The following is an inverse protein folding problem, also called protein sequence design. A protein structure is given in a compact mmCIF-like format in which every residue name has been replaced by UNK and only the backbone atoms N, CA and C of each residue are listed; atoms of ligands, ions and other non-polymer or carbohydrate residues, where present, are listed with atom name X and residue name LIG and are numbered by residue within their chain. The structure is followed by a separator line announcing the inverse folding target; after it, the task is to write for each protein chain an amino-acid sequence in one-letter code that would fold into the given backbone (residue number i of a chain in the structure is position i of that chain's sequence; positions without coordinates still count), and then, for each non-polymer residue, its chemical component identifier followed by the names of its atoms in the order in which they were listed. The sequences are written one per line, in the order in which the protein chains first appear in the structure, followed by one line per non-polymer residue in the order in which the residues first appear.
data_IF_340746947207
#
_entry.id   IF_340746947207
#
_cell.length_a   1.000
_cell.length_b   1.000
_cell.length_c   1.000
_cell.angle_alpha   90.00
_cell.angle_beta   90.00
_cell.angle_gamma   90.00
#
_symmetry.space_group_name_H-M   'P 1'
#
loop_
_entity.id
_entity.type
_entity.pdbx_description
1 polymer ?
#
# COMPACT_ATOMS: atom_id res chain seq x y z
N UNK A 1 -37.79 -34.74 40.80
CA UNK A 1 -37.94 -34.64 41.94
C UNK A 1 -36.87 -34.06 43.22
N UNK A 2 -37.56 -32.47 43.72
CA UNK A 2 -36.33 -31.32 44.24
C UNK A 2 -35.82 -31.00 44.22
N UNK A 3 -35.75 -29.21 43.59
CA UNK A 3 -36.33 -28.37 44.54
C UNK A 3 -35.82 -28.41 45.96
N UNK A 4 -34.77 -27.25 46.38
CA UNK A 4 -34.57 -26.21 47.43
C UNK A 4 -34.13 -24.85 46.41
N UNK A 5 -34.42 -23.47 46.80
CA UNK A 5 -35.12 -23.00 47.39
C UNK A 5 -35.01 -22.53 49.21
N UNK A 6 -34.91 -21.12 49.53
CA UNK A 6 -35.20 -20.81 50.80
C UNK A 6 -33.70 -20.35 51.08
N UNK A 7 -33.03 -18.89 52.04
CA UNK A 7 -34.06 -18.11 52.42
C UNK A 7 -33.35 -16.81 52.43
N UNK A 8 -33.67 -15.37 52.14
CA UNK A 8 -34.27 -15.04 53.14
C UNK A 8 -33.42 -13.99 54.34
N UNK A 9 -32.90 -13.12 54.29
CA UNK A 9 -33.05 -12.19 55.88
C UNK A 9 -33.02 -10.65 55.20
N UNK A 10 -34.67 -9.62 55.56
CA UNK A 10 -35.06 -8.48 55.37
C UNK A 10 -34.35 -7.74 56.73
N UNK A 11 -34.32 -6.59 57.08
CA UNK A 11 -34.41 -5.40 57.80
C UNK A 11 -33.24 -4.92 57.64
N UNK A 12 -33.47 -3.28 57.92
CA UNK A 12 -34.97 -2.78 58.49
C UNK A 12 -34.20 -0.75 57.29
N UNK A 13 -34.89 -0.33 57.53
CA UNK A 13 -34.90 1.38 57.26
C UNK A 13 -34.30 2.12 58.24
N UNK A 14 -33.44 3.19 57.49
CA UNK A 14 -33.86 4.17 58.33
C UNK A 14 -33.31 5.74 57.42
N UNK A 15 -33.64 6.90 57.32
CA UNK A 15 -33.64 7.50 56.80
C UNK A 15 -32.50 8.55 57.12
N UNK A 16 -32.08 9.73 56.53
CA UNK A 16 -31.42 10.83 55.99
C UNK A 16 -32.15 11.44 54.66
N UNK A 17 -32.81 12.65 55.17
CA UNK A 17 -33.13 13.39 53.89
C UNK A 17 -31.75 14.58 53.95
N UNK A 18 -31.31 14.87 53.27
CA UNK A 18 -30.11 15.88 52.89
C UNK A 18 -30.39 16.20 51.44
N UNK A 19 -31.29 17.40 52.00
CA UNK A 19 -31.65 18.53 50.48
C UNK A 19 -30.29 19.13 49.99
N UNK A 20 -30.24 18.31 48.89
CA UNK A 20 -28.94 19.25 48.08
C UNK A 20 -29.20 19.50 47.05
N UNK A 21 -29.26 21.31 46.70
CA UNK A 21 -29.87 21.41 45.29
C UNK A 21 -29.35 21.29 44.20
N UNK A 22 -30.65 20.41 42.93
CA UNK A 22 -29.37 19.91 41.87
C UNK A 22 -29.62 21.00 41.06
N UNK A 23 -28.91 22.08 41.10
CA UNK A 23 -28.78 22.80 39.68
C UNK A 23 -29.34 21.89 38.57
N UNK A 24 -30.01 22.67 37.08
CA UNK A 24 -29.72 21.45 36.01
C UNK A 24 -28.78 21.84 35.32
N UNK A 25 -28.09 20.65 35.37
CA UNK A 25 -26.63 20.13 34.47
C UNK A 25 -27.38 20.73 33.01
N UNK A 26 -27.21 21.93 32.41
CA UNK A 26 -27.28 22.53 30.81
C UNK A 26 -26.46 21.27 30.41
N UNK A 27 -26.81 20.38 29.63
CA UNK A 27 -26.14 19.39 28.56
C UNK A 27 -24.95 20.40 28.20
N UNK A 28 -23.55 19.84 28.36
CA UNK A 28 -22.83 20.41 28.10
C UNK A 28 -23.23 19.66 26.41
N UNK A 29 -22.74 20.80 25.35
CA UNK A 29 -22.83 20.67 24.20
C UNK A 29 -21.75 19.87 23.66
N UNK A 30 -21.71 18.44 23.66
CA UNK A 30 -20.67 17.82 23.39
C UNK A 30 -20.37 18.69 21.88
N UNK A 31 -19.08 19.00 21.76
CA UNK A 31 -17.90 19.37 20.48
C UNK A 31 -18.57 18.24 19.43
N UNK A 32 -19.29 18.05 18.65
CA UNK A 32 -19.28 16.99 17.58
C UNK A 32 -17.77 16.15 17.54
N UNK A 33 -17.52 14.81 17.89
CA UNK A 33 -16.62 13.67 17.74
C UNK A 33 -15.78 14.61 16.27
N UNK A 34 -14.42 15.00 16.59
CA UNK A 34 -13.88 15.51 15.17
C UNK A 34 -14.15 14.54 14.45
N UNK A 35 -15.06 14.53 12.97
CA UNK A 35 -14.85 13.52 12.18
C UNK A 35 -12.97 13.08 11.65
N UNK A 36 -12.31 12.34 12.28
CA UNK A 36 -11.30 12.02 11.57
C UNK A 36 -11.53 12.27 10.28
N UNK A 37 -10.92 12.86 9.57
CA UNK A 37 -10.93 13.45 8.12
C UNK A 37 -10.37 11.95 7.18
N UNK A 38 -11.27 11.22 6.80
CA UNK A 38 -11.61 10.38 5.90
C UNK A 38 -10.97 10.48 4.94
N UNK A 39 -9.73 10.27 4.92
CA UNK A 39 -8.94 10.15 3.55
C UNK A 39 -9.18 9.30 2.32
N UNK A 40 -8.82 9.56 1.21
CA UNK A 40 -9.60 8.76 0.43
C UNK A 40 -8.79 7.88 0.63
N UNK A 41 -9.45 6.49 -0.01
CA UNK A 41 -9.58 5.25 -0.08
C UNK A 41 -8.31 4.62 -0.37
N UNK A 42 -7.40 3.51 0.08
CA UNK A 42 -6.38 2.78 -0.78
C UNK A 42 -6.82 3.12 -2.48
N UNK A 43 -7.80 2.35 -2.95
CA UNK A 43 -8.51 1.93 -3.87
C UNK A 43 -8.27 3.54 -4.74
N UNK A 44 -8.57 4.43 -4.28
CA UNK A 44 -8.81 5.93 -4.71
C UNK A 44 -7.53 6.49 -4.65
N UNK A 45 -6.67 6.55 -4.26
CA UNK A 45 -5.24 6.79 -3.83
C UNK A 45 -4.47 6.10 -4.98
N UNK A 46 -4.54 4.75 -5.24
CA UNK A 46 -3.85 3.78 -6.26
C UNK A 46 -4.43 4.57 -7.79
N UNK A 47 -5.58 4.37 -7.95
CA UNK A 47 -6.35 4.91 -9.04
C UNK A 47 -5.57 6.30 -9.39
N UNK A 48 -6.09 6.93 -8.62
CA UNK A 48 -4.99 8.46 -9.07
C UNK A 48 -3.49 8.34 -9.07
N UNK A 49 -2.91 7.39 -8.66
CA UNK A 49 -1.48 7.42 -8.83
C UNK A 49 -1.16 6.93 -10.30
N UNK A 50 -1.65 5.67 -10.29
CA UNK A 50 -1.85 4.54 -11.49
C UNK A 50 -2.05 5.56 -12.52
N UNK A 51 -3.00 6.26 -12.64
CA UNK A 51 -3.82 6.85 -13.90
C UNK A 51 -2.29 8.66 -14.43
N UNK A 52 -1.45 8.69 -13.61
CA UNK A 52 -0.73 9.44 -13.19
C UNK A 52 -1.09 11.31 -12.93
N UNK A 53 -2.54 11.25 -12.29
CA UNK A 53 -3.37 12.08 -11.84
C UNK A 53 -2.81 12.06 -10.81
N UNK A 54 -2.03 11.66 -10.13
CA UNK A 54 -1.22 12.24 -8.16
C UNK A 54 0.02 11.39 -8.46
N UNK A 55 1.10 11.96 -8.39
CA UNK A 55 2.30 12.25 -8.31
C UNK A 55 2.87 10.63 -7.24
N UNK A 56 3.07 9.80 -7.74
CA UNK A 56 3.48 8.78 -6.74
C UNK A 56 4.85 9.04 -5.32
N UNK A 57 5.40 10.09 -5.55
CA UNK A 57 5.86 11.17 -4.19
C UNK A 57 4.78 11.08 -3.08
N UNK A 58 3.51 10.78 -3.38
CA UNK A 58 2.78 11.54 -2.31
C UNK A 58 2.14 9.89 -1.50
N UNK A 59 2.84 8.83 -2.35
CA UNK A 59 2.10 7.95 -1.87
C UNK A 59 3.30 7.10 -1.70
N UNK A 60 4.79 7.30 -1.84
CA UNK A 60 6.09 6.87 -1.35
C UNK A 60 5.95 7.24 0.66
N UNK A 61 6.69 6.45 1.51
CA UNK A 61 7.06 6.42 2.51
C UNK A 61 8.83 6.36 2.12
N UNK A 62 9.31 7.23 2.73
CA UNK A 62 10.53 7.95 2.42
C UNK A 62 11.32 7.35 3.31
N UNK A 63 10.88 6.84 4.43
CA UNK A 63 11.81 6.25 5.62
C UNK A 63 11.61 4.43 5.28
N UNK A 64 10.80 4.37 4.72
CA UNK A 64 11.11 2.87 4.04
C UNK A 64 11.86 2.86 2.60
N UNK A 65 11.50 3.70 1.81
CA UNK A 65 11.76 4.04 0.53
C UNK A 65 11.00 2.93 -0.51
N UNK A 66 11.86 3.09 -1.83
CA UNK A 66 10.78 1.93 -2.46
C UNK A 66 11.65 0.61 -3.09
N UNK A 67 10.71 -0.14 -3.02
CA UNK A 67 11.54 -1.49 -3.67
C UNK A 67 11.29 -1.71 -5.30
N UNK A 68 12.11 -1.51 -5.74
CA UNK A 68 12.38 -1.77 -7.19
C UNK A 68 13.01 -3.25 -8.20
N UNK A 69 12.39 -3.70 -8.92
CA UNK A 69 13.17 -4.88 -9.51
C UNK A 69 12.94 -4.51 -10.79
N UNK A 70 13.37 -5.05 -11.67
CA UNK A 70 13.53 -5.55 -13.16
C UNK A 70 14.16 -6.47 -13.67
N UNK A 71 14.08 -7.17 -14.48
CA UNK A 71 13.96 -8.25 -15.31
C UNK A 71 14.01 -8.03 -16.57
N UNK A 72 15.27 -7.85 -17.21
CA UNK A 72 14.77 -7.52 -18.98
C UNK A 72 16.13 -8.02 -19.59
N UNK A 73 15.42 -8.90 -20.72
CA UNK A 73 15.81 -9.70 -21.25
C UNK A 73 16.78 -9.28 -22.72
N UNK A 74 16.07 -7.81 -23.57
CA UNK A 74 16.42 -7.53 -24.27
C UNK A 74 17.46 -5.92 -24.13
N UNK A 75 18.27 -6.42 -23.31
CA UNK A 75 18.95 -5.49 -22.89
C UNK A 75 20.02 -4.85 -24.07
N UNK A 76 20.13 -3.96 -24.89
CA UNK A 76 21.14 -3.64 -25.83
C UNK A 76 22.40 -4.69 -25.57
N UNK A 77 23.01 -4.68 -26.16
CA UNK A 77 24.34 -5.81 -26.36
C UNK A 77 25.62 -4.70 -25.64
N UNK A 78 25.29 -3.45 -25.14
CA UNK A 78 26.16 -2.72 -25.01
C UNK A 78 25.52 -2.01 -22.79
N UNK A 79 24.80 -2.41 -22.66
CA UNK A 79 24.53 -2.10 -21.54
C UNK A 79 25.14 -2.86 -20.33
N UNK A 80 25.65 -2.23 -19.79
CA UNK A 80 27.17 -2.63 -18.72
C UNK A 80 26.13 -3.15 -17.09
N UNK A 81 25.02 -3.16 -17.34
CA UNK A 81 24.04 -3.75 -16.41
C UNK A 81 23.56 -5.58 -16.87
N UNK A 82 23.92 -5.54 -18.35
CA UNK A 82 23.58 -7.08 -18.55
C UNK A 82 24.74 -7.94 -17.85
N UNK A 83 23.98 -9.13 -17.85
CA UNK A 83 24.74 -9.99 -17.30
C UNK A 83 25.51 -10.96 -18.88
N UNK A 84 25.97 -12.06 -18.30
CA UNK A 84 26.84 -12.91 -19.21
C UNK A 84 25.44 -13.28 -20.73
N UNK A 85 24.15 -13.47 -20.18
CA UNK A 85 23.03 -13.73 -21.05
C UNK A 85 22.72 -12.43 -21.36
N UNK A 86 22.88 -11.29 -21.40
CA UNK A 86 22.27 -10.19 -22.22
C UNK A 86 20.83 -10.14 -21.25
N UNK A 87 20.86 -10.44 -20.15
CA UNK A 87 19.89 -9.75 -18.86
C UNK A 87 20.15 -9.02 -17.73
N UNK A 88 19.40 -7.97 -17.71
CA UNK A 88 19.12 -7.03 -16.67
C UNK A 88 18.65 -7.72 -15.60
N UNK A 89 19.36 -8.10 -14.42
CA UNK A 89 18.24 -7.95 -13.28
C UNK A 89 19.31 -7.41 -12.04
N UNK A 90 18.19 -6.60 -11.90
CA UNK A 90 18.18 -5.71 -10.81
C UNK A 90 16.83 -5.28 -9.79
N UNK A 91 17.55 -5.78 -8.67
CA UNK A 91 16.19 -5.89 -7.59
C UNK A 91 17.43 -4.62 -6.40
N UNK A 92 16.28 -3.60 -6.04
CA UNK A 92 17.29 -2.66 -4.59
C UNK A 92 16.09 -1.73 -4.33
N UNK A 93 16.55 -1.63 -2.80
CA UNK A 93 15.35 -0.59 -2.19
C UNK A 93 15.98 1.19 -2.53
N UNK A 94 15.22 1.43 -3.21
CA UNK A 94 15.60 2.94 -3.50
C UNK A 94 15.63 4.09 -1.98
N UNK A 95 16.37 4.81 -1.87
CA UNK A 95 16.40 5.48 -0.75
C UNK A 95 17.08 7.30 -1.36
N UNK A 96 16.61 7.89 -0.40
CA UNK A 96 17.17 9.29 -1.18
C UNK A 96 17.63 10.21 -2.02
N UNK A 97 18.51 10.51 -3.28
CA UNK A 97 18.18 10.98 -4.38
C UNK A 97 17.78 9.78 -5.65
N UNK A 98 18.08 8.56 -5.45
CA UNK A 98 17.47 7.60 -6.24
C UNK A 98 16.67 7.35 -5.91
N UNK A 99 15.30 7.48 -5.13
CA UNK A 99 14.30 7.11 -4.57
C UNK A 99 13.60 8.16 -5.52
N UNK A 100 13.95 9.78 -5.71
CA UNK A 100 13.72 10.63 -6.44
C UNK A 100 13.71 10.74 -7.48
N UNK A 101 14.85 10.55 -8.18
CA UNK A 101 14.79 10.03 -9.78
C UNK A 101 14.41 9.06 -10.03
N UNK A 102 13.92 7.76 -9.54
CA UNK A 102 13.08 7.00 -10.21
C UNK A 102 11.66 7.33 -10.06
N UNK A 103 11.23 7.75 -8.91
CA UNK A 103 9.50 8.64 -8.85
C UNK A 103 9.41 9.31 -9.64
N UNK A 104 10.35 10.35 -10.02
CA UNK A 104 10.29 11.04 -11.62
C UNK A 104 10.37 10.36 -12.86
N UNK A 105 11.27 9.46 -12.81
CA UNK A 105 11.05 7.95 -14.11
C UNK A 105 9.50 7.72 -14.21
N UNK A 106 9.04 7.16 -12.96
CA UNK A 106 8.03 6.03 -12.88
C UNK A 106 6.84 6.46 -13.42
N UNK A 107 6.83 8.04 -12.60
CA UNK A 107 5.63 9.05 -12.74
C UNK A 107 5.68 9.23 -14.37
N UNK A 108 6.64 9.59 -14.95
CA UNK A 108 6.49 9.54 -16.55
C UNK A 108 6.31 8.76 -17.51
N UNK A 109 6.75 7.36 -16.80
CA UNK A 109 5.94 6.20 -17.55
C UNK A 109 4.57 5.97 -17.48
N UNK A 110 3.92 5.94 -16.18
CA UNK A 110 2.83 6.19 -15.77
C UNK A 110 1.83 6.92 -16.89
N UNK A 111 2.19 8.28 -16.78
CA UNK A 111 1.65 9.63 -17.48
C UNK A 111 1.88 9.27 -19.14
N UNK A 112 3.21 8.64 -19.76
CA UNK A 112 2.82 8.32 -21.12
C UNK A 112 2.41 7.10 -21.92
N UNK A 113 1.18 6.30 -20.62
CA UNK A 113 1.01 5.25 -20.99
C UNK A 113 -0.16 5.49 -20.57
N UNK A 114 -0.94 6.37 -19.94
CA UNK A 114 -2.39 6.83 -19.72
C UNK A 114 -2.56 7.81 -20.67
N UNK A 115 -2.84 7.27 -22.20
CA UNK A 115 -3.44 7.75 -22.99
C UNK A 115 -4.90 8.29 -23.39
N UNK A 116 -5.38 6.93 -22.66
CA UNK A 116 -7.08 6.96 -22.57
C UNK A 116 -7.83 6.69 -21.32
N UNK A 117 -8.15 8.16 -21.11
CA UNK A 117 -8.90 8.44 -20.11
C UNK A 117 -10.06 7.01 -19.58
N UNK A 118 -10.56 6.49 -20.33
CA UNK A 118 -11.65 5.79 -20.44
C UNK A 118 -11.72 4.51 -20.28
N UNK A 119 -10.44 3.68 -20.44
CA UNK A 119 -9.60 2.83 -19.97
C UNK A 119 -9.33 2.59 -18.39
N UNK A 120 -10.27 2.07 -17.56
CA UNK A 120 -10.29 1.41 -16.12
C UNK A 120 -8.89 0.70 -15.82
N UNK A 121 -8.23 1.35 -14.97
CA UNK A 121 -7.06 0.56 -14.27
C UNK A 121 -7.50 -1.05 -13.43
N UNK A 122 -6.83 -2.09 -14.33
CA UNK A 122 -7.13 -3.07 -13.74
C UNK A 122 -6.76 -3.25 -12.45
N UNK A 123 -7.15 -2.90 -11.08
CA UNK A 123 -6.77 -3.76 -9.59
C UNK A 123 -7.44 -4.78 -9.12
N UNK A 124 -6.39 -4.90 -8.46
CA UNK A 124 -6.60 -6.27 -7.84
C UNK A 124 -6.51 -5.93 -6.07
N UNK A 125 -7.73 -6.34 -5.16
CA UNK A 125 -6.69 -6.35 -3.56
C UNK A 125 -7.40 -7.55 -2.80
N UNK A 126 -6.46 -7.91 -2.48
CA UNK A 126 -6.51 -8.87 -1.18
C UNK A 126 -5.79 -8.61 0.19
N UNK A 127 -6.74 -8.40 1.34
CA UNK A 127 -6.52 -8.24 2.34
C UNK A 127 -6.29 -6.54 2.49
N UNK A 128 -4.88 -6.32 2.87
CA UNK A 128 -4.30 -4.90 3.09
C UNK A 128 -2.97 -4.44 2.11
N UNK A 129 -3.36 -4.96 1.11
CA UNK A 129 -2.52 -5.22 -0.19
C UNK A 129 -3.80 -5.32 -1.55
N UNK A 130 -3.24 -4.05 -2.70
CA UNK A 130 -3.53 -3.98 -3.88
C UNK A 130 -2.61 -3.85 -4.95
N UNK A 131 -2.88 -4.22 -6.09
CA UNK A 131 -1.61 -4.35 -7.16
C UNK A 131 -2.47 -3.76 -8.62
N UNK A 132 -2.04 -3.22 -8.91
CA UNK A 132 -2.22 -2.69 -10.16
C UNK A 132 -0.82 -3.64 -11.28
N UNK A 133 -1.84 -4.55 -12.15
CA UNK A 133 -0.88 -4.73 -13.42
C UNK A 133 -0.95 -3.66 -14.82
N UNK A 134 -0.28 -3.04 -14.97
CA UNK A 134 0.60 -2.77 -16.22
C UNK A 134 0.79 -3.36 -17.21
N UNK A 135 -0.23 -3.89 -18.23
CA UNK A 135 0.60 -4.36 -19.72
C UNK A 135 0.96 -2.84 -20.39
N UNK A 136 2.23 -3.04 -20.48
CA UNK A 136 3.22 -2.20 -21.24
C UNK A 136 3.24 -2.31 -22.58
N UNK A 137 3.29 -1.85 -23.51
CA UNK A 137 3.85 -2.10 -24.96
C UNK A 137 4.95 -3.30 -24.97
N UNK A 138 4.68 -4.08 -25.91
CA UNK A 138 6.12 -4.73 -26.17
C UNK A 138 6.42 -5.97 -25.43
N UNK A 139 5.17 -6.58 -24.69
CA UNK A 139 5.38 -7.53 -23.63
C UNK A 139 5.75 -7.49 -22.33
N UNK A 140 6.18 -5.96 -21.93
CA UNK A 140 6.56 -5.40 -20.97
C UNK A 140 5.33 -5.52 -19.62
N UNK A 141 5.51 -6.06 -18.03
CA UNK A 141 4.64 -6.20 -17.36
C UNK A 141 5.21 -5.48 -16.58
N UNK A 142 4.88 -4.37 -15.94
CA UNK A 142 4.53 -3.62 -15.04
C UNK A 142 3.55 -3.86 -13.37
N UNK A 143 3.86 -4.01 -12.69
CA UNK A 143 3.41 -4.47 -11.42
C UNK A 143 3.62 -3.31 -10.27
N UNK A 144 2.71 -2.81 -9.88
CA UNK A 144 2.43 -1.63 -9.02
C UNK A 144 1.97 -1.98 -7.70
N UNK A 145 2.82 -2.56 -6.91
CA UNK A 145 1.46 -3.05 -5.30
C UNK A 145 1.49 -1.96 -4.34
N UNK A 146 0.80 -1.33 -3.73
CA UNK A 146 0.56 -0.60 -2.45
C UNK A 146 0.02 -1.69 -1.00
N UNK A 147 0.13 -0.90 -0.31
CA UNK A 147 -0.07 -1.64 0.92
C UNK A 147 -0.76 -0.75 1.84
N UNK A 148 -1.51 -1.14 2.80
CA UNK A 148 -2.13 -0.32 3.57
C UNK A 148 -1.14 0.36 4.36
N UNK A 149 -0.63 1.15 4.58
CA UNK A 149 0.56 1.72 5.23
C UNK A 149 -0.16 2.37 6.56
N UNK A 150 0.34 3.86 7.78
CA UNK A 150 -0.41 3.77 8.77
C UNK A 150 -1.57 5.36 8.59
N UNK A 151 -1.85 5.67 7.08
CA UNK A 151 -2.43 6.41 7.00
C UNK A 151 -1.72 7.07 6.27
N UNK A 152 -1.40 7.90 4.89
CA UNK A 152 -2.09 6.95 3.86
C UNK A 152 -1.31 5.83 3.31
N UNK A 153 -1.85 5.42 2.24
CA UNK A 153 -1.98 4.01 1.48
C UNK A 153 -0.38 3.96 0.76
N UNK A 154 0.43 3.09 0.90
CA UNK A 154 2.06 2.88 0.56
C UNK A 154 2.34 2.62 -0.55
N UNK A 155 3.18 2.62 -1.61
CA UNK A 155 3.51 2.10 -3.11
C UNK A 155 4.72 1.10 -2.07
N UNK A 156 4.81 -0.10 -2.15
CA UNK A 156 5.57 -1.23 -1.23
C UNK A 156 6.53 -1.35 -2.33
N UNK A 157 6.24 -1.82 -3.15
CA UNK A 157 7.25 -2.32 -4.42
C UNK A 157 6.94 -2.01 -5.95
N UNK A 158 7.61 -1.85 -6.92
CA UNK A 158 7.19 -2.01 -8.25
C UNK A 158 7.94 -2.95 -9.45
N UNK A 159 7.65 -3.79 -9.55
CA UNK A 159 8.30 -4.93 -10.51
C UNK A 159 7.72 -4.76 -12.14
N UNK A 160 9.39 -4.93 -13.06
CA UNK A 160 8.87 -4.85 -14.53
C UNK A 160 9.67 -5.79 -15.14
N UNK A 161 9.13 -6.70 -15.65
CA UNK A 161 9.47 -7.54 -16.30
C UNK A 161 9.32 -7.45 -18.20
N UNK A 162 10.47 -7.05 -18.58
CA UNK A 162 10.63 -6.56 -19.78
C UNK A 162 11.26 -7.44 -21.25
N UNK A 163 10.63 -8.02 -22.17
CA UNK A 163 11.26 -8.53 -23.42
C UNK A 163 10.38 -9.52 -23.99
N UNK A 164 10.46 -9.90 -25.14
CA UNK A 164 9.97 -11.36 -25.40
C UNK A 164 10.33 -12.96 -24.64
N UNK A 165 9.75 -12.57 -23.64
CA UNK A 165 9.83 -13.96 -22.75
C UNK A 165 9.07 -14.90 -23.10
N UNK A 166 9.46 -16.39 -23.22
CA UNK A 166 8.76 -17.82 -22.98
C UNK A 166 8.50 -17.92 -22.01
N UNK A 167 7.05 -18.64 -21.92
CA UNK A 167 6.82 -19.49 -20.96
C UNK A 167 7.82 -19.80 -19.70
N UNK A 168 8.96 -20.24 -20.01
CA UNK A 168 9.74 -20.78 -19.02
C UNK A 168 10.73 -19.20 -18.32
N UNK A 169 11.04 -18.88 -19.38
CA UNK A 169 11.72 -17.25 -18.96
C UNK A 169 10.71 -16.54 -18.18
N UNK A 170 9.70 -16.77 -18.33
CA UNK A 170 8.75 -16.05 -17.29
C UNK A 170 8.71 -16.15 -15.78
N UNK A 171 8.00 -17.88 -16.32
CA UNK A 171 8.29 -18.70 -14.79
C UNK A 171 9.70 -18.48 -13.99
N UNK A 172 10.75 -18.30 -14.55
CA UNK A 172 12.25 -18.35 -14.55
C UNK A 172 11.89 -16.86 -13.55
N UNK A 173 11.73 -15.83 -14.15
CA UNK A 173 11.95 -14.15 -13.91
C UNK A 173 11.16 -13.86 -12.38
N UNK A 174 9.42 -14.70 -12.89
CA UNK A 174 8.48 -14.61 -11.48
C UNK A 174 9.71 -15.30 -10.22
N UNK A 175 9.86 -16.59 -10.53
CA UNK A 175 10.42 -16.92 -9.18
C UNK A 175 11.52 -16.31 -8.59
N UNK A 176 12.62 -15.56 -9.42
CA UNK A 176 13.33 -14.44 -8.99
C UNK A 176 13.02 -13.34 -8.36
N UNK A 177 12.03 -12.65 -8.84
CA UNK A 177 11.36 -11.80 -8.34
C UNK A 177 11.15 -11.72 -6.97
N UNK A 178 10.06 -13.14 -6.81
CA UNK A 178 9.59 -13.31 -5.46
C UNK A 178 10.77 -13.52 -4.53
N UNK A 179 11.24 -14.21 -4.97
CA UNK A 179 13.16 -14.72 -3.81
C UNK A 179 13.83 -13.18 -3.54
N UNK A 180 13.76 -12.11 -4.20
CA UNK A 180 14.03 -10.98 -4.02
C UNK A 180 13.55 -9.77 -3.40
N UNK A 181 12.18 -10.14 -3.79
CA UNK A 181 10.98 -9.33 -2.66
C UNK A 181 11.07 -9.90 -1.24
N UNK A 182 10.68 -11.20 -1.53
CA UNK A 182 11.20 -11.69 -0.05
C UNK A 182 12.48 -11.10 0.69
N UNK A 183 13.91 -11.09 0.08
CA UNK A 183 15.01 -10.68 1.08
C UNK A 183 14.63 -9.41 1.47
N UNK A 184 14.54 -8.41 0.39
CA UNK A 184 13.67 -6.90 0.66
C UNK A 184 12.91 -6.50 1.60
N UNK A 185 12.10 -7.46 1.93
CA UNK A 185 10.64 -7.45 2.49
C UNK A 185 11.26 -6.92 4.41
N UNK A 186 10.46 -5.86 4.49
CA UNK A 186 10.34 -5.00 5.98
C UNK A 186 11.64 -4.68 6.16
N UNK A 187 12.78 -4.03 4.64
CA UNK A 187 13.65 -2.79 5.04
C UNK A 187 13.21 -1.62 5.21
N UNK A 188 14.17 -0.82 5.81
CA UNK A 188 13.91 0.34 5.73
C UNK A 188 15.51 1.43 5.15
N UNK A 189 15.14 2.92 4.69
CA UNK A 189 16.18 3.64 4.27
C UNK A 189 17.36 3.80 5.66
N UNK A 190 18.28 3.77 5.59
CA UNK A 190 19.16 4.63 6.62
C UNK A 190 19.10 5.93 6.79
N UNK A 191 18.81 6.42 8.12
CA UNK A 191 19.01 8.03 8.04
C UNK A 191 20.21 8.89 7.96
#
# INVERSE_FOLDING_TARGET
MRATLLCSISICLAACAGSASREPIEPVRGEPPRSEASGPSLSRLMVEAVRGERSLASVVDRDRGLVYVLWQTDASDEDPRADEQGVIRQAERLCGEDLDAAIARLDADLQRRNQDPSDEPSISCVDETCSHRALMEFDVMGEYVFVRGAQPAVLDHVVHIEGHLTDEATSGARRWVDERLSELAGGSCAR
#
